data_IF_328982257112
#
_entry.id   IF_328982257112
#
_cell.length_a   1.000
_cell.length_b   1.000
_cell.length_c   1.000
_cell.angle_alpha   90.00
_cell.angle_beta   90.00
_cell.angle_gamma   90.00
#
_symmetry.space_group_name_H-M   'P 1'
#
loop_
_entity.id
_entity.type
_entity.pdbx_description
1 polymer ?
#
# COMPACT_ATOMS: atom_id res chain seq x y z
N UNK A 1 -23.91 4.97 -2.81
CA UNK A 1 -22.40 6.26 -1.99
C UNK A 1 -21.71 5.02 -2.29
N UNK A 2 -20.23 6.61 -2.53
CA UNK A 2 -18.86 5.97 -2.92
C UNK A 2 -18.14 5.45 -1.71
N UNK A 3 -18.28 3.84 -1.82
CA UNK A 3 -17.77 2.97 -1.44
C UNK A 3 -16.21 3.07 -1.20
N UNK A 4 -15.38 4.18 -1.02
CA UNK A 4 -14.47 4.23 -1.59
C UNK A 4 -13.31 4.53 0.03
N UNK A 5 -13.13 3.32 1.01
CA UNK A 5 -12.27 3.08 0.93
C UNK A 5 -11.37 1.95 0.98
N UNK A 6 -10.79 2.39 -0.23
CA UNK A 6 -10.00 1.68 -1.05
C UNK A 6 -8.53 2.81 -0.77
N UNK A 7 -7.83 2.70 -0.13
CA UNK A 7 -6.24 3.45 -0.61
C UNK A 7 -5.78 2.83 -1.02
N UNK A 8 -4.75 4.05 -1.89
CA UNK A 8 -3.51 2.96 -2.52
C UNK A 8 -2.04 4.04 -2.17
N UNK A 9 -0.93 2.79 -1.82
CA UNK A 9 0.10 3.35 -2.00
C UNK A 9 1.09 2.71 -3.10
N UNK A 10 1.55 3.25 -3.68
CA UNK A 10 2.70 3.31 -5.14
C UNK A 10 4.05 3.79 -4.71
N UNK A 11 4.93 2.75 -4.94
CA UNK A 11 6.73 3.19 -4.56
C UNK A 11 6.90 2.54 -5.74
N UNK A 12 8.07 3.25 -6.25
CA UNK A 12 9.39 2.56 -7.49
C UNK A 12 10.72 1.84 -6.74
N UNK A 13 10.61 0.32 -6.97
CA UNK A 13 11.71 -0.22 -6.74
C UNK A 13 12.83 0.29 -6.81
N UNK A 14 14.33 -0.33 -6.70
CA UNK A 14 15.54 0.07 -6.78
C UNK A 14 15.75 -0.45 -8.58
N UNK A 15 15.68 -1.27 -9.19
CA UNK A 15 14.83 -1.13 -11.00
C UNK A 15 14.27 0.05 -11.64
N UNK A 16 13.61 0.89 -10.79
CA UNK A 16 12.92 1.87 -11.08
C UNK A 16 10.96 1.28 -11.68
N UNK A 17 11.14 0.10 -11.50
CA UNK A 17 9.42 -0.44 -12.04
C UNK A 17 8.66 0.10 -10.32
N UNK A 18 7.17 0.29 -10.61
CA UNK A 18 6.34 1.19 -10.00
C UNK A 18 5.65 -0.26 -9.17
N UNK A 19 5.70 0.18 -8.07
CA UNK A 19 4.78 -1.31 -7.19
C UNK A 19 3.51 -0.70 -6.35
N UNK A 20 2.49 -0.86 -6.94
CA UNK A 20 1.43 -0.51 -6.10
C UNK A 20 0.72 -1.76 -5.21
N UNK A 21 0.37 -0.95 -4.24
CA UNK A 21 -0.32 -1.87 -2.94
C UNK A 21 -1.68 -1.13 -2.41
N UNK A 22 -2.59 -1.58 -2.79
CA UNK A 22 -4.20 -1.49 -2.07
C UNK A 22 -4.51 -1.42 -1.07
N UNK A 23 -4.96 -1.02 0.14
CA UNK A 23 -5.33 -1.06 1.34
C UNK A 23 -6.91 -0.72 0.97
N UNK A 24 -7.59 -2.12 1.26
CA UNK A 24 -8.96 -2.15 0.79
C UNK A 24 -9.95 -2.14 1.99
N UNK A 25 -11.00 -2.04 2.39
CA UNK A 25 -11.43 -1.55 3.55
C UNK A 25 -12.75 -3.00 3.44
N UNK A 26 -12.60 -3.47 4.11
CA UNK A 26 -13.64 -4.86 4.05
C UNK A 26 -14.55 -4.79 5.57
N UNK A 27 -15.53 -3.59 5.43
CA UNK A 27 -16.40 -3.45 7.14
C UNK A 27 -15.08 -3.06 7.94
N UNK A 28 -15.11 -3.96 8.70
CA UNK A 28 -14.25 -3.27 10.38
C UNK A 28 -13.18 -4.02 9.85
N UNK A 29 -12.60 -4.59 9.03
CA UNK A 29 -11.21 -5.27 8.39
C UNK A 29 -10.43 -4.50 7.02
N UNK A 30 -9.54 -4.06 7.35
CA UNK A 30 -8.66 -3.76 6.20
C UNK A 30 -8.02 -4.56 5.85
N UNK A 31 -7.58 -4.86 4.51
CA UNK A 31 -6.70 -5.81 3.45
C UNK A 31 -5.69 -5.36 2.67
N UNK A 32 -4.37 -5.73 2.92
CA UNK A 32 -4.01 -4.76 1.73
C UNK A 32 -3.41 -5.61 0.83
N UNK A 33 -3.38 -5.33 -0.20
CA UNK A 33 -3.03 -6.12 -1.33
C UNK A 33 -1.70 -5.32 -2.80
N UNK A 34 -0.88 -6.27 -3.03
CA UNK A 34 -0.22 -5.45 -3.37
C UNK A 34 -0.10 -6.05 -5.23
N UNK A 35 -0.88 -5.19 -6.18
CA UNK A 35 -1.49 -5.05 -7.54
C UNK A 35 -0.56 -5.69 -8.36
N UNK A 36 1.26 -5.20 -7.62
CA UNK A 36 2.46 -6.00 -8.91
C UNK A 36 2.77 -7.38 -8.55
N UNK A 37 2.59 -7.82 -7.46
CA UNK A 37 2.77 -9.26 -7.28
C UNK A 37 1.49 -10.47 -6.42
N UNK A 38 0.79 -9.74 -6.51
CA UNK A 38 -0.87 -10.44 -5.80
C UNK A 38 -1.02 -10.90 -4.79
N UNK A 39 0.41 -10.26 -3.99
CA UNK A 39 0.48 -10.55 -1.81
C UNK A 39 -0.91 -9.80 -1.78
N UNK A 40 -1.51 -10.68 -0.72
CA UNK A 40 -2.61 -9.70 0.02
C UNK A 40 -2.69 -10.59 1.30
N UNK A 41 -3.12 -9.50 2.63
CA UNK A 41 -3.14 -10.20 3.69
C UNK A 41 -3.84 -8.85 5.00
N UNK A 42 -4.93 -9.55 5.62
CA UNK A 42 -5.92 -8.63 6.13
C UNK A 42 -4.51 -7.87 7.66
N UNK A 43 -5.30 -6.51 8.00
CA UNK A 43 -4.48 -6.34 8.53
C UNK A 43 -5.31 -5.46 9.68
N UNK A 44 -4.99 -6.06 10.86
CA UNK A 44 -6.56 -5.23 11.81
C UNK A 44 -5.91 -3.74 12.68
N UNK A 45 -4.10 -3.98 12.44
CA UNK A 45 -3.79 -2.35 12.73
C UNK A 45 -2.69 -2.17 11.81
N UNK A 46 -2.21 -0.46 11.55
CA UNK A 46 -1.47 -0.14 10.93
C UNK A 46 -1.04 -0.61 9.45
N UNK A 47 -2.44 -0.91 8.68
CA UNK A 47 -2.54 -1.03 7.39
C UNK A 47 -1.02 -0.68 6.30
N UNK A 48 -0.87 -0.09 6.58
CA UNK A 48 -0.43 1.19 5.59
C UNK A 48 1.38 1.06 5.97
N UNK A 49 1.55 0.60 7.36
CA UNK A 49 3.38 0.50 7.87
C UNK A 49 3.26 -1.50 6.86
N UNK A 50 2.35 -2.03 7.16
CA UNK A 50 2.64 -2.84 6.53
C UNK A 50 2.30 -3.07 5.37
N UNK A 51 1.92 -2.40 4.12
CA UNK A 51 2.16 -2.03 3.00
C UNK A 51 3.67 -1.87 2.72
N UNK A 52 3.91 -0.68 3.34
CA UNK A 52 5.43 -0.53 3.24
C UNK A 52 6.47 -1.11 3.36
N UNK A 53 6.29 -1.93 4.80
CA UNK A 53 7.49 -3.42 5.45
C UNK A 53 7.21 -4.12 3.95
N UNK A 54 6.18 -4.24 3.32
CA UNK A 54 5.86 -5.35 2.21
C UNK A 54 6.69 -4.89 1.01
N UNK A 55 6.71 -3.64 0.59
CA UNK A 55 7.63 -2.61 -0.76
C UNK A 55 8.73 -2.88 -0.22
N UNK A 56 9.20 -2.58 1.16
CA UNK A 56 10.37 -2.41 1.55
C UNK A 56 11.38 -3.91 1.36
N UNK A 57 10.83 -5.14 2.15
CA UNK A 57 11.56 -6.23 2.34
C UNK A 57 11.05 -7.03 1.01
N UNK A 58 10.46 -7.24 0.38
CA UNK A 58 10.02 -8.02 -0.60
C UNK A 58 10.24 -7.52 -2.17
N UNK A 59 10.27 -5.99 -2.45
CA UNK A 59 10.66 -5.70 -3.30
C UNK A 59 12.20 -5.11 -3.47
N UNK A 60 12.39 -4.84 -1.95
CA UNK A 60 13.47 -3.81 -1.84
C UNK A 60 13.48 -2.27 -2.71
N UNK A 61 12.26 -1.94 -2.24
CA UNK A 61 11.79 -0.73 -2.87
C UNK A 61 12.36 0.37 -1.92
N UNK A 62 13.23 1.46 -2.65
CA UNK A 62 14.01 2.06 -1.57
C UNK A 62 12.81 3.19 -0.92
N UNK A 63 12.55 2.64 0.26
CA UNK A 63 11.82 3.51 1.36
C UNK A 63 12.54 5.03 1.31
N UNK A 64 12.71 5.64 0.46
CA UNK A 64 12.97 7.34 0.91
C UNK A 64 12.07 7.65 1.96
N UNK A 65 12.27 8.05 2.87
CA UNK A 65 12.07 8.67 4.21
C UNK A 65 11.28 9.60 4.44
N UNK A 66 11.59 10.21 3.05
CA UNK A 66 10.82 11.85 2.83
C UNK A 66 9.62 11.28 1.97
N UNK A 67 8.31 11.35 2.61
CA UNK A 67 6.88 10.73 2.01
C UNK A 67 6.67 11.76 1.08
N UNK A 68 6.99 11.28 -0.51
CA UNK A 68 6.39 11.85 -1.40
C UNK A 68 5.13 11.32 -2.31
N UNK A 69 3.83 11.92 -2.61
CA UNK A 69 3.16 11.71 -3.30
C UNK A 69 2.23 10.15 -2.36
N UNK A 70 1.46 10.46 -1.40
CA UNK A 70 0.22 9.46 -1.10
C UNK A 70 -1.13 10.02 -1.70
N UNK A 71 -1.67 10.06 -2.49
CA UNK A 71 -2.95 10.28 -2.87
C UNK A 71 -3.94 9.64 -2.17
N UNK A 72 -3.68 10.56 -0.68
CA UNK A 72 -5.10 10.66 0.39
C UNK A 72 -6.28 10.95 -0.09
N UNK A 73 -7.23 10.30 -0.35
CA UNK A 73 -8.29 11.18 -0.56
C UNK A 73 -8.97 11.64 0.65
N UNK A 74 -8.68 13.00 0.37
CA UNK A 74 -9.10 13.58 1.71
C UNK A 74 -10.31 13.76 2.13
N UNK A 75 -10.68 14.05 3.11
CA UNK A 75 -11.96 13.88 4.05
C UNK A 75 -13.17 14.36 3.48
#
# INVERSE_FOLDING_TARGET
MPEMDASRVSRRDGDGREHTVRVQRTGARRVIECETCGWHRPAQFLPWLKAEEHLAQTHRATVDAAGEAQEQPER
#
